data_IF_927886381676
#
_entry.id   IF_927886381676
#
_cell.length_a   1.000
_cell.length_b   1.000
_cell.length_c   1.000
_cell.angle_alpha   90.00
_cell.angle_beta   90.00
_cell.angle_gamma   90.00
#
_symmetry.space_group_name_H-M   'P 1'
#
loop_
_entity.id
_entity.type
_entity.pdbx_description
1 polymer ?
#
# COMPACT_ATOMS: atom_id res chain seq x y z
N UNK A 1 -11.90 21.83 -10.37
CA UNK A 1 -11.60 19.91 -9.87
C UNK A 1 -12.44 19.74 -11.94
N UNK A 2 -12.38 18.63 -12.00
CA UNK A 2 -12.50 18.32 -13.67
C UNK A 2 -14.04 18.07 -13.20
N UNK A 3 -15.06 17.98 -14.53
CA UNK A 3 -15.90 18.28 -14.79
C UNK A 3 -16.85 16.81 -14.58
N UNK A 4 -15.68 15.80 -14.88
CA UNK A 4 -15.94 14.48 -14.27
C UNK A 4 -16.01 13.92 -12.60
N UNK A 5 -15.08 14.89 -11.95
CA UNK A 5 -15.16 14.73 -10.89
C UNK A 5 -16.31 15.42 -9.82
N UNK A 6 -16.43 16.71 -10.80
CA UNK A 6 -17.36 17.34 -10.01
C UNK A 6 -18.93 16.68 -10.18
N UNK A 7 -19.30 16.00 -11.05
CA UNK A 7 -20.23 14.77 -11.43
C UNK A 7 -20.72 13.76 -10.58
N UNK A 8 -19.35 13.21 -10.54
CA UNK A 8 -19.00 12.29 -9.11
C UNK A 8 -19.56 12.40 -7.97
N UNK A 9 -18.90 13.47 -7.25
CA UNK A 9 -18.64 14.01 -5.54
C UNK A 9 -20.49 14.38 -5.83
N UNK A 10 -20.95 15.24 -6.97
CA UNK A 10 -22.56 15.37 -6.86
C UNK A 10 -23.57 13.84 -6.60
N UNK A 11 -22.99 12.75 -7.36
CA UNK A 11 -23.64 11.54 -7.19
C UNK A 11 -23.64 10.57 -5.87
N UNK A 12 -22.58 10.78 -5.79
CA UNK A 12 -21.92 10.53 -4.17
C UNK A 12 -23.00 11.11 -2.91
N UNK A 13 -23.17 12.30 -3.20
CA UNK A 13 -23.77 12.96 -1.93
C UNK A 13 -25.27 12.67 -1.71
N UNK A 14 -25.75 12.17 -2.71
CA UNK A 14 -26.94 11.39 -2.85
C UNK A 14 -27.14 10.14 -2.11
N UNK A 15 -26.03 10.01 -1.72
CA UNK A 15 -25.93 8.43 -1.15
C UNK A 15 -26.76 8.45 0.34
N UNK A 16 -27.05 7.27 1.12
CA UNK A 16 -26.96 7.14 2.67
C UNK A 16 -25.44 7.71 2.87
N UNK A 17 -25.30 8.29 4.31
CA UNK A 17 -23.75 8.71 5.00
C UNK A 17 -22.77 7.63 5.13
N UNK A 18 -23.51 6.42 5.35
CA UNK A 18 -22.14 5.29 5.10
C UNK A 18 -21.30 4.97 4.00
N UNK A 19 -22.74 4.76 2.36
CA UNK A 19 -21.98 4.70 1.66
C UNK A 19 -21.00 5.94 0.78
N UNK A 20 -21.24 7.56 1.58
CA UNK A 20 -20.48 8.54 1.33
C UNK A 20 -19.15 8.34 2.02
N UNK A 21 -19.32 7.77 3.06
CA UNK A 21 -17.79 7.37 4.22
C UNK A 21 -17.04 6.72 3.52
N UNK A 22 -17.60 5.23 2.65
CA UNK A 22 -16.84 4.09 1.97
C UNK A 22 -16.47 4.71 0.56
N UNK A 23 -17.01 5.44 0.02
CA UNK A 23 -16.90 6.70 -1.39
C UNK A 23 -15.50 7.60 -0.70
N UNK A 24 -15.59 7.99 0.18
CA UNK A 24 -14.82 8.86 0.81
C UNK A 24 -13.07 8.00 1.10
N UNK A 25 -13.32 7.19 1.74
CA UNK A 25 -11.98 5.89 1.93
C UNK A 25 -11.53 5.93 0.45
N UNK A 26 -12.19 5.11 -0.30
CA UNK A 26 -11.36 5.04 -1.51
C UNK A 26 -10.75 6.24 -2.17
N UNK A 27 -11.43 7.75 -2.59
CA UNK A 27 -11.15 8.73 -2.66
C UNK A 27 -9.97 9.13 -2.25
N UNK A 28 -9.85 8.99 -1.01
CA UNK A 28 -8.29 9.39 0.20
C UNK A 28 -7.47 8.50 -0.26
N UNK A 29 -7.76 7.11 -0.36
CA UNK A 29 -6.67 6.25 -0.47
C UNK A 29 -6.34 6.58 -1.88
N UNK A 30 -6.83 6.51 -2.82
CA UNK A 30 -6.33 6.82 -4.25
C UNK A 30 -5.18 8.42 -4.18
N UNK A 31 -5.95 9.49 -3.56
CA UNK A 31 -5.32 10.48 -3.46
C UNK A 31 -3.92 10.10 -2.59
N UNK A 32 -4.22 9.45 -1.79
CA UNK A 32 -2.62 9.50 -0.72
C UNK A 32 -1.81 8.33 -1.81
N UNK A 33 -2.20 7.58 -2.49
CA UNK A 33 -1.20 7.07 -3.41
C UNK A 33 -0.62 7.62 -4.51
N UNK A 34 -1.74 8.89 -4.74
CA UNK A 34 -1.03 9.40 -6.47
C UNK A 34 -0.08 10.63 -5.64
N UNK A 35 -0.21 10.78 -4.23
CA UNK A 35 1.02 11.54 -3.85
C UNK A 35 2.01 11.10 -4.24
N UNK A 36 3.35 11.35 -4.40
CA UNK A 36 4.48 9.92 -4.31
C UNK A 36 5.04 9.54 -2.82
N UNK A 37 3.94 8.35 -2.90
CA UNK A 37 4.34 7.35 -2.02
C UNK A 37 5.67 6.80 -2.13
N UNK A 38 5.76 6.39 -1.11
CA UNK A 38 7.31 5.38 -1.11
C UNK A 38 6.83 4.41 -2.21
N UNK A 39 6.92 4.59 -4.05
CA UNK A 39 7.33 3.84 -4.78
C UNK A 39 8.97 3.05 -4.48
N UNK A 40 8.96 1.38 -4.52
CA UNK A 40 9.73 0.79 -5.03
C UNK A 40 10.40 1.33 -6.08
N UNK A 41 11.80 1.82 -6.06
CA UNK A 41 12.63 1.76 -7.28
C UNK A 41 12.31 0.59 -8.08
N UNK A 42 13.06 0.63 -9.46
CA UNK A 42 12.72 -0.40 -10.13
C UNK A 42 13.43 -1.39 -10.12
N UNK A 43 14.77 -1.20 -9.36
CA UNK A 43 15.47 -2.02 -9.17
C UNK A 43 15.35 -2.61 -7.74
N UNK A 44 14.30 -1.80 -6.24
CA UNK A 44 13.80 -2.48 -5.43
C UNK A 44 12.39 -3.70 -5.97
N UNK A 45 12.10 -3.35 -6.85
CA UNK A 45 11.26 -4.14 -7.54
C UNK A 45 11.90 -5.46 -8.28
N UNK A 46 12.54 -5.56 -9.11
CA UNK A 46 13.48 -6.56 -9.28
C UNK A 46 13.85 -7.30 -8.26
N UNK A 47 14.47 -7.32 -7.07
CA UNK A 47 14.67 -7.47 -5.60
C UNK A 47 13.46 -8.28 -5.13
N UNK A 48 12.43 -7.07 -5.22
CA UNK A 48 11.53 -8.07 -4.67
C UNK A 48 11.33 -9.34 -5.36
N UNK A 49 11.06 -9.55 -6.47
CA UNK A 49 10.51 -10.18 -7.39
C UNK A 49 11.85 -11.75 -7.54
N UNK A 50 13.03 -11.52 -7.04
CA UNK A 50 13.98 -12.36 -7.00
C UNK A 50 13.79 -12.70 -6.17
N UNK A 51 13.45 -12.31 -4.51
CA UNK A 51 13.64 -13.12 -3.31
C UNK A 51 12.39 -14.09 -3.20
N UNK A 52 10.88 -13.29 -3.58
CA UNK A 52 9.42 -14.47 -4.06
C UNK A 52 9.86 -15.29 -4.90
N UNK A 53 10.71 -15.29 -5.83
CA UNK A 53 11.03 -16.44 -6.98
C UNK A 53 11.38 -17.48 -5.38
N UNK A 54 12.94 -17.47 -4.63
CA UNK A 54 13.22 -17.67 -4.11
C UNK A 54 12.87 -18.62 -3.07
N UNK A 55 11.28 -17.96 -2.48
CA UNK A 55 10.99 -18.64 -1.16
C UNK A 55 9.51 -19.66 -2.19
N UNK A 56 9.38 -19.38 -3.45
CA UNK A 56 8.28 -20.03 -4.20
C UNK A 56 9.17 -21.63 -4.68
N UNK A 57 10.35 -21.37 -4.55
CA UNK A 57 11.76 -22.49 -4.91
C UNK A 57 11.81 -22.89 -3.76
N UNK A 58 11.54 -22.56 -2.34
CA UNK A 58 12.72 -23.31 -0.91
C UNK A 58 13.83 -22.54 -0.98
N UNK A 59 14.64 -21.79 -1.74
CA UNK A 59 15.67 -21.87 -1.88
C UNK A 59 16.03 -20.56 -1.02
N UNK A 60 14.81 -19.95 -0.68
CA UNK A 60 15.22 -18.24 0.34
C UNK A 60 15.45 -18.96 1.60
N UNK A 61 16.57 -18.33 2.10
CA UNK A 61 17.19 -17.95 3.54
C UNK A 61 16.73 -17.34 4.56
N UNK A 62 15.53 -17.63 5.64
CA UNK A 62 15.25 -16.97 6.36
C UNK A 62 15.72 -16.91 7.89
N UNK A 63 15.89 -15.30 8.50
CA UNK A 63 16.61 -15.69 9.53
C UNK A 63 15.78 -16.37 10.83
N UNK A 64 16.37 -16.66 11.83
CA UNK A 64 15.27 -17.32 13.18
C UNK A 64 14.50 -16.14 13.44
N UNK A 65 13.87 -16.72 14.54
CA UNK A 65 12.65 -15.51 15.22
C UNK A 65 13.65 -15.18 16.24
N UNK A 66 14.51 -15.25 16.71
CA UNK A 66 15.60 -14.74 17.45
C UNK A 66 16.23 -13.77 17.30
N UNK A 67 16.50 -13.83 15.70
CA UNK A 67 17.78 -12.84 14.92
C UNK A 67 16.35 -12.11 14.60
N UNK A 68 15.42 -12.16 14.02
CA UNK A 68 14.22 -11.34 13.80
C UNK A 68 14.17 -10.21 14.90
N UNK A 69 13.75 -10.63 16.14
CA UNK A 69 13.60 -10.06 17.37
C UNK A 69 15.10 -8.62 17.39
N UNK A 70 16.31 -9.35 17.46
CA UNK A 70 17.32 -8.73 17.47
C UNK A 70 17.26 -7.71 16.67
N UNK A 71 16.70 -7.89 15.68
CA UNK A 71 16.92 -6.85 14.04
C UNK A 71 15.57 -5.55 14.39
N UNK A 72 14.90 -6.27 15.01
CA UNK A 72 13.60 -5.08 15.48
C UNK A 72 13.73 -4.40 16.66
N UNK A 73 14.22 -5.15 17.69
CA UNK A 73 14.35 -4.21 18.62
C UNK A 73 16.07 -3.21 18.50
N UNK A 74 16.25 -2.73 17.16
CA UNK A 74 16.75 -1.71 17.14
C UNK A 74 16.54 -0.39 16.41
N UNK A 75 15.16 -0.59 15.75
CA UNK A 75 14.03 0.29 15.30
C UNK A 75 13.10 0.58 16.18
N UNK A 76 13.06 0.00 17.64
CA UNK A 76 11.84 0.25 19.22
C UNK A 76 12.54 1.71 19.62
N UNK A 77 13.63 2.34 19.41
CA UNK A 77 14.11 3.84 20.08
C UNK A 77 12.58 4.67 19.78
#
# INVERSE_FOLDING_TARGET
MTKLLEEAIAEIRKLPDAEQDRAAEVLLGFAQNSAPGYELTPAQVAEVKLIVREIDEGTATFVTEEEMEAILARFRT
#
